data_IF_808502750845
#
_entry.id   IF_808502750845
#
_cell.length_a   1.000
_cell.length_b   1.000
_cell.length_c   1.000
_cell.angle_alpha   90.00
_cell.angle_beta   90.00
_cell.angle_gamma   90.00
#
_symmetry.space_group_name_H-M   'P 1'
#
loop_
_entity.id
_entity.type
_entity.pdbx_description
1 polymer ?
#
# COMPACT_ATOMS: atom_id res chain seq x y z
N UNK A 1 20.39 16.54 -4.00
CA UNK A 1 19.77 15.16 -5.09
C UNK A 1 20.39 14.17 -4.42
N UNK A 2 19.47 13.23 -4.11
CA UNK A 2 19.82 11.94 -3.29
C UNK A 2 20.67 10.98 -4.43
N UNK A 3 21.85 11.19 -4.20
CA UNK A 3 22.92 10.04 -5.43
C UNK A 3 22.26 8.66 -5.07
N UNK A 4 22.35 8.54 -4.21
CA UNK A 4 21.41 6.44 -3.84
C UNK A 4 20.19 6.97 -4.32
N UNK A 5 19.15 7.36 -4.72
CA UNK A 5 17.95 7.07 -5.59
C UNK A 5 18.34 7.13 -6.99
N UNK A 6 18.91 7.76 -7.60
CA UNK A 6 19.60 7.96 -9.19
C UNK A 6 19.97 6.23 -9.45
N UNK A 7 21.05 5.82 -8.37
CA UNK A 7 21.58 4.64 -8.61
C UNK A 7 20.88 3.49 -8.30
N UNK A 8 19.47 3.44 -7.46
CA UNK A 8 18.34 2.34 -7.45
C UNK A 8 17.69 2.66 -8.53
N UNK A 9 17.18 3.55 -9.27
CA UNK A 9 16.82 3.60 -10.49
C UNK A 9 17.63 3.28 -11.56
N UNK A 10 18.48 3.05 -11.17
CA UNK A 10 19.73 2.87 -12.87
C UNK A 10 19.70 1.21 -12.27
N UNK A 11 19.83 0.74 -11.13
CA UNK A 11 19.99 -0.88 -10.81
C UNK A 11 18.59 -1.27 -11.57
N UNK A 12 16.82 -0.52 -11.32
CA UNK A 12 16.16 -0.85 -11.44
C UNK A 12 16.03 -1.37 -13.21
N UNK A 13 15.84 0.05 -13.28
CA UNK A 13 16.08 0.15 -15.18
C UNK A 13 16.83 -1.08 -16.01
N UNK A 14 17.92 -1.28 -15.53
CA UNK A 14 18.75 -2.63 -16.01
C UNK A 14 18.90 -4.27 -15.53
N UNK A 15 17.71 -4.28 -14.25
CA UNK A 15 17.81 -5.49 -13.78
C UNK A 15 17.10 -6.67 -14.57
N UNK A 16 16.50 -6.26 -15.37
CA UNK A 16 15.83 -6.92 -16.57
C UNK A 16 16.98 -7.54 -17.45
N UNK A 17 17.67 -7.06 -17.71
CA UNK A 17 18.88 -7.37 -18.48
C UNK A 17 20.29 -7.83 -17.73
N UNK A 18 20.42 -7.77 -16.65
CA UNK A 18 21.71 -8.22 -16.00
C UNK A 18 21.40 -8.30 -14.30
N UNK A 19 22.13 -9.42 -14.26
CA UNK A 19 21.82 -9.84 -12.30
C UNK A 19 21.97 -8.76 -11.47
N UNK A 20 21.34 -8.27 -10.97
CA UNK A 20 21.45 -7.48 -9.54
C UNK A 20 22.63 -7.22 -8.62
N UNK A 21 23.27 -8.02 -8.67
CA UNK A 21 24.19 -8.35 -7.81
C UNK A 21 25.41 -7.60 -8.38
N UNK A 22 25.53 -7.80 -10.08
CA UNK A 22 26.60 -7.04 -10.89
C UNK A 22 26.32 -5.66 -10.88
N UNK A 23 24.77 -5.32 -10.99
CA UNK A 23 24.40 -3.92 -10.83
C UNK A 23 24.90 -3.25 -9.43
N UNK A 24 24.70 -4.25 -8.21
CA UNK A 24 24.92 -3.01 -7.02
C UNK A 24 26.61 -3.24 -7.21
N UNK A 25 27.84 -4.10 -7.54
CA UNK A 25 28.84 -4.08 -7.44
C UNK A 25 29.73 -2.77 -7.87
N UNK A 26 28.69 -2.38 -9.41
CA UNK A 26 29.16 -1.14 -10.08
C UNK A 26 28.25 -0.17 -9.80
N UNK A 27 27.84 0.18 -8.65
CA UNK A 27 27.31 1.15 -7.60
C UNK A 27 27.80 1.15 -6.44
N UNK A 28 27.43 2.23 -5.17
CA UNK A 28 27.79 2.81 -4.06
C UNK A 28 26.76 2.62 -3.44
N UNK A 29 25.60 1.62 -3.69
CA UNK A 29 24.67 1.09 -2.97
C UNK A 29 24.51 -0.20 -2.31
N UNK A 30 24.01 -0.63 -1.38
CA UNK A 30 23.58 -2.25 -0.99
C UNK A 30 22.85 -2.92 -1.82
N UNK A 31 23.01 -4.27 -1.86
CA UNK A 31 21.70 -4.69 -2.80
C UNK A 31 20.33 -5.15 -1.62
N UNK A 32 21.03 -5.15 -0.40
CA UNK A 32 19.29 -4.43 0.69
C UNK A 32 18.51 -3.37 0.77
N UNK A 33 19.98 -2.34 0.43
CA UNK A 33 19.06 -0.57 -0.04
C UNK A 33 18.36 -0.55 -1.10
N UNK A 34 18.65 -1.39 -2.15
CA UNK A 34 17.83 -1.79 -3.51
C UNK A 34 16.45 -2.45 -2.98
N UNK A 35 16.52 -3.61 -2.34
CA UNK A 35 15.56 -4.19 -2.24
C UNK A 35 13.90 -3.63 -1.00
N UNK A 36 15.00 -2.77 -0.50
CA UNK A 36 14.16 -1.62 0.48
C UNK A 36 13.31 -0.38 0.02
N UNK A 37 14.33 0.14 -1.61
CA UNK A 37 13.65 1.20 -1.67
C UNK A 37 12.33 0.60 -2.95
N UNK A 38 12.75 -0.86 -3.54
CA UNK A 38 11.80 -1.41 -4.38
C UNK A 38 10.71 -1.46 -3.63
N UNK A 39 10.47 -2.17 -2.12
CA UNK A 39 9.69 -2.47 -1.57
C UNK A 39 8.62 -0.70 -1.03
N UNK A 40 9.11 0.31 -0.70
CA UNK A 40 9.08 1.46 -0.55
C UNK A 40 8.44 1.91 -1.55
N UNK A 41 9.00 1.39 -2.70
CA UNK A 41 8.26 2.51 -4.33
C UNK A 41 6.53 1.54 -4.53
N UNK A 42 6.77 0.40 -4.12
CA UNK A 42 5.84 -0.67 -4.78
C UNK A 42 4.37 -0.17 -3.49
N UNK A 43 4.68 -0.10 -2.39
CA UNK A 43 3.82 0.08 -1.20
C UNK A 43 3.37 2.02 -1.75
N UNK A 44 4.12 2.79 -1.54
CA UNK A 44 3.37 4.30 -2.54
C UNK A 44 2.67 4.16 -3.63
N UNK A 45 3.10 2.93 -4.68
CA UNK A 45 1.66 2.53 -5.88
C UNK A 45 0.63 1.95 -5.09
N UNK A 46 0.41 1.14 -3.94
CA UNK A 46 -0.34 0.55 -3.30
C UNK A 46 -1.16 1.93 -2.58
N UNK A 47 -0.66 2.53 -2.25
CA UNK A 47 -1.20 4.05 -1.35
C UNK A 47 -2.12 4.52 -2.32
N UNK A 48 -1.70 4.82 -3.66
CA UNK A 48 -2.58 5.80 -4.82
C UNK A 48 -3.96 4.94 -5.35
N UNK A 49 -3.50 3.82 -5.13
CA UNK A 49 -4.60 3.03 -5.22
C UNK A 49 -6.04 2.49 -4.33
N UNK A 50 -5.50 2.61 -2.73
CA UNK A 50 -5.86 2.51 -1.68
C UNK A 50 -6.59 4.19 -1.22
N UNK A 51 -6.09 5.19 -1.64
CA UNK A 51 -6.65 6.70 -1.90
C UNK A 51 -7.86 6.99 -2.07
N UNK A 52 -8.44 6.11 -3.66
CA UNK A 52 -9.66 6.02 -3.89
C UNK A 52 -10.79 5.32 -3.48
N UNK A 53 -10.21 3.93 -2.44
CA UNK A 53 -11.35 3.51 -1.60
C UNK A 53 -11.37 4.30 -0.49
N UNK A 54 -10.67 5.33 0.43
CA UNK A 54 -10.74 5.64 2.17
C UNK A 54 -11.67 5.95 2.05
N UNK A 55 -12.43 6.73 1.20
CA UNK A 55 -13.46 8.27 1.23
C UNK A 55 -14.98 7.36 1.84
N UNK A 56 -15.19 6.33 0.81
CA UNK A 56 -16.17 5.38 1.09
C UNK A 56 -16.20 4.68 2.74
N UNK A 57 -14.67 4.21 2.65
CA UNK A 57 -14.57 3.70 4.11
C UNK A 57 -14.97 4.29 5.26
N UNK A 58 -14.19 5.52 5.12
CA UNK A 58 -14.34 6.90 6.06
C UNK A 58 -15.73 7.08 6.37
N UNK A 59 -16.83 6.90 5.09
CA UNK A 59 -18.03 7.57 5.44
C UNK A 59 -18.88 6.44 6.30
N UNK A 60 -18.81 4.68 5.63
CA UNK A 60 -19.32 4.01 6.17
C UNK A 60 -19.00 3.75 7.76
N UNK A 61 -17.57 3.73 7.73
CA UNK A 61 -17.29 3.91 9.11
C UNK A 61 -18.03 4.98 10.48
N UNK A 62 -17.56 5.89 10.03
CA UNK A 62 -18.31 6.95 10.68
C UNK A 62 -19.80 7.10 10.77
N UNK A 63 -20.84 6.51 9.51
CA UNK A 63 -22.20 6.49 9.22
C UNK A 63 -22.59 5.40 10.48
N UNK A 64 -21.56 4.36 10.53
CA UNK A 64 -21.97 3.31 12.17
C UNK A 64 -21.02 3.28 13.67
N UNK A 65 -20.79 5.01 13.20
CA UNK A 65 -20.05 5.26 14.51
C UNK A 65 -19.05 3.87 15.41
N UNK A 66 -18.03 3.57 13.78
CA UNK A 66 -16.95 3.14 14.25
C UNK A 66 -17.15 1.26 14.55
N UNK A 67 -18.27 1.36 14.54
CA UNK A 67 -18.40 -0.13 14.96
C UNK A 67 -18.46 -1.46 13.75
N UNK A 68 -18.70 -0.90 12.47
CA UNK A 68 -18.80 -1.73 11.71
C UNK A 68 -16.75 -2.31 10.90
N UNK A 69 -16.65 -3.51 11.61
CA UNK A 69 -15.43 -4.09 10.75
C UNK A 69 -15.13 -4.27 9.57
N UNK A 70 -14.01 -4.94 8.65
CA UNK A 70 -13.67 -5.04 7.25
C UNK A 70 -15.00 -5.79 6.80
N UNK A 71 -15.40 -6.82 7.06
CA UNK A 71 -16.57 -7.64 6.91
C UNK A 71 -17.64 -6.89 6.38
N UNK A 72 -18.23 -6.41 7.24
CA UNK A 72 -19.10 -5.17 7.29
C UNK A 72 -19.03 -4.23 6.51
N UNK A 73 -18.01 -3.42 6.25
CA UNK A 73 -17.84 -2.91 5.41
C UNK A 73 -17.92 -3.05 3.92
N UNK A 74 -17.19 -4.28 3.64
CA UNK A 74 -16.99 -4.87 2.53
C UNK A 74 -18.38 -4.72 1.81
N UNK A 75 -19.48 -5.34 3.07
CA UNK A 75 -20.93 -5.43 2.73
C UNK A 75 -21.40 -4.09 2.30
N UNK A 76 -21.02 -3.28 3.01
CA UNK A 76 -22.13 -1.89 2.73
C UNK A 76 -21.09 -0.90 1.52
N UNK A 77 -20.00 -1.37 1.14
CA UNK A 77 -19.29 -1.10 -0.33
C UNK A 77 -20.44 -1.42 -1.18
N UNK A 78 -20.40 -2.72 -0.95
CA UNK A 78 -20.93 -3.26 -2.28
C UNK A 78 -22.83 -3.00 -2.76
N UNK A 79 -23.82 -2.89 -1.26
CA UNK A 79 -24.89 -2.64 -1.30
C UNK A 79 -25.47 -1.11 -1.37
N UNK A 80 -24.23 -0.34 -1.00
CA UNK A 80 -24.41 1.08 -1.28
C UNK A 80 -23.92 1.89 -2.61
N UNK A 81 -22.54 1.29 -2.93
CA UNK A 81 -21.80 1.69 -3.72
C UNK A 81 -21.57 1.14 -5.11
N UNK A 82 -21.65 -0.33 -4.72
CA UNK A 82 -21.92 -1.94 -5.94
C UNK A 82 -20.11 -1.81 -6.11
N UNK A 83 -19.28 -1.57 -5.24
CA UNK A 83 -17.95 -1.26 -4.88
C UNK A 83 -17.50 -2.86 -4.85
N UNK A 84 -17.36 -4.14 -5.22
CA UNK A 84 -16.29 -5.24 -5.06
C UNK A 84 -15.30 -5.31 -4.72
N UNK A 85 -14.62 -4.96 -3.21
CA UNK A 85 -13.95 -5.18 -2.83
C UNK A 85 -13.14 -6.23 -2.31
N UNK A 86 -11.72 -6.53 -2.21
CA UNK A 86 -11.34 -7.59 -1.97
C UNK A 86 -10.94 -7.26 0.33
N UNK A 87 -11.85 -8.31 0.87
CA UNK A 87 -11.25 -7.81 2.56
C UNK A 87 -9.94 -7.42 2.86
N UNK A 88 -8.86 -7.86 2.07
CA UNK A 88 -7.54 -7.40 2.65
C UNK A 88 -7.20 -6.22 2.32
N UNK A 89 -7.70 -5.88 1.16
CA UNK A 89 -7.54 -4.26 0.59
C UNK A 89 -7.92 -3.53 1.96
N UNK A 90 -9.78 -3.43 1.91
CA UNK A 90 -10.45 -3.06 3.38
C UNK A 90 -8.68 -2.97 4.09
N UNK A 91 -8.74 -4.21 5.00
CA UNK A 91 -7.99 -4.42 6.40
C UNK A 91 -7.14 -3.44 6.02
N UNK A 92 -6.10 -3.64 4.96
CA UNK A 92 -5.03 -2.66 4.69
C UNK A 92 -5.07 -1.22 4.93
N UNK A 93 -6.65 -0.30 4.48
CA UNK A 93 -6.87 0.70 4.31
C UNK A 93 -7.15 0.97 5.74
N UNK A 94 -7.60 0.70 6.30
CA UNK A 94 -8.30 0.65 7.41
C UNK A 94 -7.11 0.40 8.67
N UNK A 95 -6.10 -0.30 8.79
CA UNK A 95 -4.96 -0.14 9.72
C UNK A 95 -4.25 0.55 9.35
N UNK A 96 -3.82 1.21 8.26
CA UNK A 96 -3.19 2.16 7.78
C UNK A 96 -3.69 3.69 7.92
N UNK A 97 -4.80 3.73 8.05
CA UNK A 97 -5.29 4.70 8.60
C UNK A 97 -5.74 4.88 9.89
N UNK A 98 -5.68 4.49 10.64
CA UNK A 98 -6.38 3.52 12.03
C UNK A 98 -7.45 3.65 12.67
N UNK A 99 -8.12 2.61 11.58
CA UNK A 99 -9.46 2.91 11.42
C UNK A 99 -10.22 1.55 12.16
N UNK A 100 -10.11 1.93 13.73
CA UNK A 100 -9.90 0.28 14.21
C UNK A 100 -11.80 0.39 14.97
N UNK A 101 -12.39 -0.62 14.95
CA UNK A 101 -13.79 -1.00 15.51
C UNK A 101 -13.74 -0.66 16.63
N UNK A 102 -15.15 0.26 17.59
CA UNK A 102 -14.89 -0.03 18.92
C UNK A 102 -15.65 -1.04 19.12
N UNK A 103 -15.18 -2.00 20.12
CA UNK A 103 -15.36 -3.02 20.81
C UNK A 103 -16.72 -2.22 21.92
N UNK A 104 -17.85 -3.31 21.62
CA UNK A 104 -18.54 -2.91 22.72
C UNK A 104 -18.15 -3.43 23.71
N UNK A 105 -18.63 -2.89 25.46
CA UNK A 105 -17.89 -3.01 26.24
C UNK A 105 -19.54 -3.20 26.93
#
# INVERSE_FOLDING_TARGET
MNDKEAQFAFIHAHSTTYPVQKLVELTEVSRSGYYKWLKRRAEKVQDTKDEGLLPYIIKIFQDHRGTYGRKRIKLALKEEYDLVVNEKRISRTMRRYGLYCRIRK
#
